data_IF_103926533622
#
_entry.id   IF_103926533622
#
_cell.length_a   1.000
_cell.length_b   1.000
_cell.length_c   1.000
_cell.angle_alpha   90.00
_cell.angle_beta   90.00
_cell.angle_gamma   90.00
#
_symmetry.space_group_name_H-M   'P 1'
#
loop_
_entity.id
_entity.type
_entity.pdbx_description
1 polymer ?
#
# COMPACT_ATOMS: atom_id res chain seq x y z
N UNK A 1 -25.32 -4.83 26.29
CA UNK A 1 -24.72 -4.59 26.04
C UNK A 1 -23.48 -5.94 25.66
N UNK A 2 -23.11 -6.01 24.31
CA UNK A 2 -22.33 -7.40 24.35
C UNK A 2 -21.60 -7.31 24.04
N UNK A 3 -20.20 -7.64 24.74
CA UNK A 3 -18.85 -7.50 25.03
C UNK A 3 -18.46 -8.89 23.93
N UNK A 4 -17.32 -8.30 22.46
CA UNK A 4 -16.14 -8.68 21.88
C UNK A 4 -15.00 -8.99 22.47
N UNK A 5 -14.17 -10.28 22.79
CA UNK A 5 -13.33 -10.57 23.08
C UNK A 5 -12.42 -10.81 21.94
N UNK A 6 -11.28 -9.47 21.83
CA UNK A 6 -10.54 -9.71 21.27
C UNK A 6 -8.86 -9.92 21.63
N UNK A 7 -8.67 -11.31 21.23
CA UNK A 7 -6.75 -10.99 21.37
C UNK A 7 -6.26 -11.24 20.80
N UNK A 8 -4.85 -11.39 20.69
CA UNK A 8 -3.57 -11.41 20.10
C UNK A 8 -2.94 -12.03 20.57
N UNK A 9 -2.20 -12.33 19.36
CA UNK A 9 -0.86 -13.99 19.92
C UNK A 9 0.16 -13.44 18.84
N UNK A 10 1.26 -12.94 19.36
CA UNK A 10 2.62 -12.38 18.57
C UNK A 10 3.85 -13.41 18.56
N UNK A 11 3.84 -14.08 17.39
CA UNK A 11 5.31 -14.91 16.88
C UNK A 11 6.36 -14.05 16.40
N UNK A 12 7.24 -14.15 17.33
CA UNK A 12 8.21 -13.07 16.24
C UNK A 12 9.80 -14.02 16.47
N UNK A 13 10.00 -14.55 14.60
CA UNK A 13 10.89 -15.53 14.54
C UNK A 13 12.05 -14.63 14.23
N UNK A 14 13.30 -14.66 15.21
CA UNK A 14 14.40 -13.86 14.90
C UNK A 14 15.61 -14.76 14.28
N UNK A 15 15.25 -16.15 13.74
CA UNK A 15 16.57 -16.41 12.58
C UNK A 15 16.02 -16.12 11.64
N UNK A 16 14.81 -16.32 10.94
CA UNK A 16 14.32 -15.87 9.68
C UNK A 16 14.49 -14.02 9.35
N UNK A 17 13.82 -13.44 10.50
CA UNK A 17 13.05 -12.35 10.35
C UNK A 17 12.02 -11.77 9.39
N UNK A 18 11.31 -12.80 10.24
CA UNK A 18 9.66 -12.73 10.06
C UNK A 18 9.15 -12.93 11.50
N UNK A 19 7.74 -11.71 11.38
CA UNK A 19 7.03 -11.62 12.60
C UNK A 19 5.34 -12.26 11.86
N UNK A 20 5.11 -13.09 13.10
CA UNK A 20 3.49 -13.27 12.82
C UNK A 20 2.58 -12.85 13.64
N UNK A 21 1.72 -11.95 13.51
CA UNK A 21 0.54 -11.34 14.60
C UNK A 21 -0.38 -11.92 14.03
N UNK A 22 -1.14 -13.00 14.90
CA UNK A 22 -2.59 -12.92 14.83
C UNK A 22 -3.52 -12.20 15.64
N UNK A 23 -4.65 -12.18 15.40
CA UNK A 23 -6.07 -11.22 15.88
C UNK A 23 -6.95 -12.62 15.75
N UNK A 24 -7.54 -12.54 16.85
CA UNK A 24 -8.71 -13.35 17.59
C UNK A 24 -9.60 -12.62 17.95
N UNK A 25 -10.95 -12.42 17.03
CA UNK A 25 -11.96 -11.70 17.11
C UNK A 25 -13.22 -12.72 18.16
N UNK A 26 -13.57 -12.82 19.02
CA UNK A 26 -14.55 -13.75 19.96
C UNK A 26 -16.02 -12.59 19.18
N UNK A 27 -16.81 -13.06 18.78
CA UNK A 27 -18.34 -12.77 18.22
C UNK A 27 -19.43 -13.09 18.45
N UNK A 28 -20.23 -12.66 18.93
CA UNK A 28 -21.63 -13.81 18.91
C UNK A 28 -21.86 -14.74 18.12
N UNK A 29 -21.27 -14.27 16.26
CA UNK A 29 -21.77 -14.92 15.09
C UNK A 29 -20.23 -15.96 15.18
N UNK A 30 -19.47 -16.15 16.04
CA UNK A 30 -18.15 -17.18 16.24
C UNK A 30 -16.85 -16.13 15.99
N UNK A 31 -15.71 -16.97 15.79
CA UNK A 31 -14.59 -16.96 15.88
C UNK A 31 -14.12 -16.32 14.68
N UNK A 32 -13.76 -14.99 14.44
CA UNK A 32 -13.16 -14.46 13.65
C UNK A 32 -11.22 -14.74 13.63
N UNK A 33 -10.34 -14.64 12.95
CA UNK A 33 -9.21 -14.88 12.90
C UNK A 33 -8.70 -14.11 11.57
N UNK A 34 -7.50 -13.03 12.32
CA UNK A 34 -6.88 -12.87 11.30
C UNK A 34 -5.18 -12.72 11.26
N UNK A 35 -4.82 -12.90 10.42
CA UNK A 35 -3.40 -13.43 10.53
C UNK A 35 -2.41 -12.23 9.58
N UNK A 36 -1.71 -11.77 10.04
CA UNK A 36 -0.50 -10.67 10.09
C UNK A 36 0.73 -11.54 10.18
N UNK A 37 1.35 -11.40 8.10
CA UNK A 37 2.86 -12.35 8.25
C UNK A 37 3.83 -11.11 7.94
N UNK A 38 4.77 -10.34 8.33
CA UNK A 38 5.79 -9.93 7.84
C UNK A 38 7.28 -10.22 7.37
N UNK A 39 7.55 -10.09 6.23
CA UNK A 39 9.09 -10.16 6.10
C UNK A 39 9.73 -9.07 6.56
N UNK A 40 10.89 -9.24 6.59
CA UNK A 40 12.23 -8.25 6.57
C UNK A 40 13.49 -8.39 6.13
N UNK A 41 14.20 -7.54 5.44
CA UNK A 41 15.39 -7.99 4.89
C UNK A 41 16.42 -7.86 5.44
N UNK A 42 18.08 -8.33 5.49
CA UNK A 42 19.12 -7.90 6.40
C UNK A 42 19.33 -6.96 6.96
N UNK A 43 18.45 -5.49 6.23
CA UNK A 43 18.70 -4.50 7.40
C UNK A 43 17.45 -3.87 8.18
N UNK A 44 16.70 -5.25 8.27
CA UNK A 44 15.34 -4.74 8.78
C UNK A 44 14.08 -4.06 8.39
N UNK A 45 14.10 -3.96 7.19
CA UNK A 45 13.55 -3.23 6.51
C UNK A 45 12.21 -4.43 5.99
N UNK A 46 11.11 -3.48 6.26
CA UNK A 46 9.43 -4.32 5.98
C UNK A 46 9.69 -4.85 4.18
N UNK A 47 9.79 -5.80 3.47
CA UNK A 47 9.94 -6.51 2.60
C UNK A 47 8.55 -7.15 2.08
N UNK A 48 7.91 -7.55 2.68
CA UNK A 48 6.48 -7.91 2.62
C UNK A 48 5.59 -7.98 3.87
N UNK A 49 4.47 -7.82 3.91
CA UNK A 49 3.27 -7.53 4.67
C UNK A 49 1.92 -8.47 4.09
N UNK A 50 1.93 -9.61 4.44
CA UNK A 50 0.46 -10.74 4.35
C UNK A 50 -0.46 -9.74 5.74
N UNK A 51 -1.82 -9.97 4.65
CA UNK A 51 -2.87 -9.94 5.69
C UNK A 51 -3.65 -10.99 5.23
N UNK A 52 -4.38 -11.68 6.32
CA UNK A 52 -4.88 -12.87 5.67
C UNK A 52 -6.95 -13.12 6.70
N UNK A 53 -7.60 -12.85 6.24
CA UNK A 53 -9.26 -12.90 7.14
C UNK A 53 -9.84 -13.94 6.21
N UNK A 54 -10.38 -14.81 6.88
CA UNK A 54 -10.75 -16.19 6.56
C UNK A 54 -12.08 -15.84 5.56
N UNK A 55 -13.08 -14.59 5.67
CA UNK A 55 -14.07 -14.43 4.89
C UNK A 55 -13.47 -13.40 3.58
N UNK A 56 -12.61 -13.13 4.01
CA UNK A 56 -12.52 -11.67 2.59
C UNK A 56 -11.12 -11.98 1.94
N UNK A 57 -9.98 -13.47 2.08
CA UNK A 57 -9.65 -13.59 1.50
C UNK A 57 -7.95 -12.81 2.41
N UNK A 58 -6.87 -12.92 1.22
CA UNK A 58 -5.67 -12.41 1.37
C UNK A 58 -5.20 -11.34 0.57
N UNK A 59 -4.95 -9.87 1.21
CA UNK A 59 -3.78 -9.30 1.09
C UNK A 59 -2.51 -9.46 1.11
N UNK A 60 -1.75 -9.16 0.49
CA UNK A 60 -0.08 -8.81 0.49
C UNK A 60 -0.17 -7.34 -0.16
N UNK A 61 1.21 -6.75 0.33
CA UNK A 61 1.83 -5.54 0.11
C UNK A 61 3.64 -6.18 -0.02
N UNK A 62 4.28 -5.96 -1.32
CA UNK A 62 5.81 -6.20 -1.52
C UNK A 62 6.39 -4.45 -1.63
N UNK A 63 7.05 -4.40 -0.61
CA UNK A 63 7.90 -3.43 -1.10
C UNK A 63 9.41 -3.59 -1.77
N UNK A 64 9.66 -2.45 -2.56
CA UNK A 64 10.88 -2.58 -2.94
C UNK A 64 11.62 -1.54 -2.81
N UNK A 65 13.34 -1.37 -2.74
CA UNK A 65 13.96 -0.14 -1.86
C UNK A 65 14.91 -0.06 -3.14
N UNK A 66 15.55 0.99 -3.10
CA UNK A 66 16.50 2.14 -3.52
C UNK A 66 17.85 1.42 -3.06
N UNK A 67 18.88 1.32 -3.68
CA UNK A 67 19.95 1.24 -3.34
C UNK A 67 20.46 2.40 -1.92
N UNK A 68 20.06 3.34 -1.79
CA UNK A 68 19.80 4.15 -0.21
C UNK A 68 19.07 3.59 0.42
N UNK A 69 18.15 2.93 0.57
CA UNK A 69 17.60 1.99 1.16
C UNK A 69 15.76 2.56 1.55
N UNK A 70 15.66 3.71 0.36
CA UNK A 70 14.20 4.22 0.59
C UNK A 70 13.82 3.64 -0.53
N UNK A 71 11.90 3.59 0.15
CA UNK A 71 10.88 2.67 -0.64
C UNK A 71 10.58 3.99 -2.20
N UNK A 72 11.10 2.97 -2.95
CA UNK A 72 10.74 3.21 -4.70
C UNK A 72 9.40 2.60 -5.37
N UNK A 73 9.02 1.43 -4.71
CA UNK A 73 7.55 0.75 -5.59
C UNK A 73 7.20 -0.04 -4.30
N UNK A 74 6.24 -0.09 -4.45
CA UNK A 74 5.07 -1.31 -3.29
C UNK A 74 4.06 -1.38 -4.70
N UNK A 75 4.15 -2.95 -4.30
CA UNK A 75 3.49 -3.65 -5.10
C UNK A 75 2.11 -4.87 -4.42
N UNK A 76 0.86 -4.28 -4.77
CA UNK A 76 -0.35 -4.62 -3.87
C UNK A 76 -0.95 -5.80 -4.45
N UNK A 77 -1.31 -6.89 -3.78
CA UNK A 77 -2.07 -8.00 -4.03
C UNK A 77 -3.29 -7.98 -3.68
N UNK A 78 -4.11 -8.62 -4.39
CA UNK A 78 -5.64 -8.99 -3.65
C UNK A 78 -5.84 -10.62 -4.18
N UNK A 79 -5.88 -11.62 -3.03
CA UNK A 79 -5.68 -12.99 -3.03
C UNK A 79 -5.02 -13.45 -4.47
N UNK A 80 -3.74 -13.43 -4.41
CA UNK A 80 -2.76 -13.47 -4.92
C UNK A 80 -2.99 -12.90 -6.25
N UNK A 81 -3.44 -12.47 -6.73
CA UNK A 81 -3.72 -11.10 -8.13
C UNK A 81 -2.88 -9.96 -7.93
N UNK A 82 -2.10 -9.63 -8.67
CA UNK A 82 -1.59 -8.19 -8.80
C UNK A 82 -2.79 -6.72 -8.75
N UNK A 83 -2.87 -6.23 -8.20
CA UNK A 83 -4.31 -5.17 -8.26
C UNK A 83 -3.72 -3.84 -8.30
N UNK A 84 -2.40 -3.52 -8.04
CA UNK A 84 -1.67 -2.39 -8.00
C UNK A 84 -0.43 -2.15 -7.94
N UNK A 85 0.04 -1.02 -8.90
CA UNK A 85 1.61 -0.72 -8.27
C UNK A 85 1.87 0.48 -8.15
N UNK A 86 2.47 1.31 -6.79
CA UNK A 86 2.96 2.49 -6.66
C UNK A 86 4.13 2.87 -6.68
N UNK A 87 4.89 3.71 -7.69
CA UNK A 87 6.21 4.07 -7.94
C UNK A 87 6.15 5.64 -7.06
N UNK A 88 7.89 5.54 -6.47
CA UNK A 88 7.70 6.97 -5.69
C UNK A 88 9.05 7.50 -6.13
N UNK A 89 9.16 8.64 -6.09
CA UNK A 89 10.32 9.70 -6.30
C UNK A 89 11.28 9.44 -4.78
N UNK A 90 12.61 9.78 -5.12
CA UNK A 90 13.48 10.00 -3.73
C UNK A 90 13.01 11.21 -2.40
N UNK A 91 11.29 11.43 -2.65
CA UNK A 91 11.52 12.32 -1.52
C UNK A 91 10.39 11.53 -1.13
N UNK A 92 9.78 10.22 -1.53
CA UNK A 92 8.70 9.79 -1.35
C UNK A 92 7.43 9.96 -1.49
N UNK A 93 7.55 10.98 -2.79
CA UNK A 93 6.03 11.15 -3.08
C UNK A 93 5.41 10.44 -4.11
N UNK A 94 4.46 9.75 -4.08
CA UNK A 94 3.96 8.80 -5.38
C UNK A 94 4.04 9.45 -7.22
N UNK A 95 4.87 9.28 -7.81
CA UNK A 95 4.95 9.76 -9.31
C UNK A 95 4.01 9.21 -9.94
N UNK A 96 3.93 7.61 -9.90
CA UNK A 96 3.29 6.62 -10.73
C UNK A 96 2.30 5.72 -9.89
N UNK A 97 0.85 5.41 -10.19
CA UNK A 97 0.25 4.35 -9.81
C UNK A 97 -0.75 3.64 -11.33
N UNK A 98 -0.34 2.30 -10.82
CA UNK A 98 -0.47 1.31 -12.19
C UNK A 98 -1.63 0.59 -11.48
N UNK A 99 -2.58 0.49 -12.27
CA UNK A 99 -4.02 -0.19 -11.90
C UNK A 99 -4.58 -2.00 -12.55
N UNK A 100 -4.27 -2.42 -11.90
CA UNK A 100 -4.70 -4.14 -12.52
C UNK A 100 -5.92 -4.77 -12.19
N UNK A 101 -6.86 -4.85 -13.64
CA UNK A 101 -7.91 -5.69 -13.40
C UNK A 101 -7.56 -7.29 -14.05
N UNK A 102 -8.07 -7.85 -13.23
CA UNK A 102 -7.80 -9.27 -13.65
C UNK A 102 -6.34 -9.93 -14.01
N UNK A 103 -5.20 -9.21 -13.16
CA UNK A 103 -3.86 -9.32 -13.50
C UNK A 103 -3.30 -8.30 -14.74
N UNK A 104 -4.78 -7.81 -15.74
CA UNK A 104 -4.59 -7.32 -16.72
C UNK A 104 -4.00 -5.45 -16.63
N UNK A 105 -2.97 -4.87 -17.06
CA UNK A 105 -2.60 -3.38 -16.43
C UNK A 105 -3.62 -2.84 -17.13
N UNK A 106 -4.67 -2.20 -16.68
CA UNK A 106 -5.74 -1.51 -16.92
C UNK A 106 -5.87 0.19 -17.12
N UNK A 107 -4.97 0.65 -15.89
CA UNK A 107 -4.63 2.16 -16.40
C UNK A 107 -3.44 2.63 -15.48
N UNK A 108 -2.84 3.87 -16.28
CA UNK A 108 -1.93 4.14 -15.06
C UNK A 108 -1.94 5.68 -14.68
N UNK A 109 -1.96 6.11 -13.45
CA UNK A 109 -2.08 7.74 -13.38
C UNK A 109 -1.05 7.94 -12.96
N UNK A 110 -0.53 9.12 -13.23
CA UNK A 110 1.04 10.26 -13.41
C UNK A 110 0.18 11.08 -12.41
N UNK A 111 1.35 11.53 -11.58
CA UNK A 111 1.78 12.59 -10.82
C UNK A 111 2.58 13.77 -11.24
N UNK A 112 2.48 15.12 -11.55
CA UNK A 112 3.55 15.72 -12.12
C UNK A 112 3.05 17.02 -11.98
N UNK A 113 3.70 18.17 -12.16
CA UNK A 113 3.55 19.75 -11.96
C UNK A 113 3.18 19.87 -9.96
N UNK A 114 4.16 19.38 -9.43
CA UNK A 114 4.37 19.69 -8.11
C UNK A 114 4.51 21.09 -7.53
N UNK A 115 3.73 21.62 -6.91
CA UNK A 115 4.02 22.74 -6.14
C UNK A 115 4.58 22.68 -4.36
N UNK A 116 5.30 22.99 -3.79
CA UNK A 116 5.65 23.14 -2.82
C UNK A 116 5.47 24.12 -1.43
N UNK A 117 5.46 24.50 -0.33
CA UNK A 117 5.40 25.17 1.01
C UNK A 117 6.40 25.57 1.11
N UNK A 118 6.99 26.56 1.85
CA UNK A 118 8.24 26.86 2.57
C UNK A 118 9.17 25.64 3.26
N UNK A 119 8.19 24.33 3.64
CA UNK A 119 8.91 23.36 4.10
C UNK A 119 9.40 22.46 3.93
N UNK A 120 9.30 22.53 1.96
CA UNK A 120 9.05 21.58 1.02
C UNK A 120 8.23 20.46 1.35
N UNK A 121 7.20 20.39 1.19
CA UNK A 121 5.93 19.55 1.80
C UNK A 121 5.47 20.19 -0.04
N UNK A 122 4.91 19.01 -0.19
CA UNK A 122 3.72 19.00 -1.87
C UNK A 122 2.49 19.91 -1.74
N UNK A 123 2.33 20.71 -1.88
CA UNK A 123 0.18 21.56 -1.78
C UNK A 123 -0.29 21.83 -2.80
N UNK A 124 -0.04 21.37 -4.32
CA UNK A 124 -0.70 21.18 -5.19
C UNK A 124 0.10 19.75 -5.95
N UNK A 125 -0.83 19.09 -6.90
CA UNK A 125 0.17 18.24 -8.08
C UNK A 125 -1.11 18.15 -9.43
N UNK A 126 -0.70 18.06 -10.20
CA UNK A 126 -1.90 17.36 -11.02
C UNK A 126 -1.68 16.11 -11.64
N UNK A 127 -2.93 15.23 -11.58
CA UNK A 127 -3.32 14.02 -11.81
C UNK A 127 -3.42 13.73 -12.79
N UNK A 128 -2.77 12.78 -14.15
CA UNK A 128 -3.30 12.39 -15.17
C UNK A 128 -3.24 10.99 -15.46
N UNK A 129 -4.57 10.78 -16.41
CA UNK A 129 -4.75 9.35 -16.33
C UNK A 129 -4.33 8.28 -17.75
N UNK A 130 -3.86 7.68 -17.39
CA UNK A 130 -3.75 6.41 -19.38
C UNK A 130 -4.27 5.24 -18.76
N UNK A 131 -5.53 5.15 -19.96
CA UNK A 131 -6.44 3.73 -19.74
C UNK A 131 -5.96 2.78 -21.11
N UNK A 132 -5.39 1.74 -20.52
CA UNK A 132 -4.63 0.92 -21.28
C UNK A 132 -5.94 -0.12 -21.95
N UNK A 133 -7.30 -0.16 -21.57
CA UNK A 133 -8.13 -1.42 -21.74
C UNK A 133 -8.76 -0.08 -22.24
N UNK A 134 -9.36 -0.92 -23.91
CA UNK A 134 -10.45 0.58 -24.26
C UNK A 134 -9.95 0.83 -25.50
N UNK A 135 -9.90 1.81 -26.69
CA UNK A 135 -9.84 2.54 -27.77
C UNK A 135 -8.87 3.78 -27.71
N UNK A 136 -9.52 4.48 -26.53
CA UNK A 136 -8.35 5.71 -26.18
C UNK A 136 -7.57 5.40 -24.90
N UNK A 137 -6.05 5.33 -25.61
CA UNK A 137 -5.37 5.36 -24.95
C UNK A 137 -4.36 6.25 -24.28
N UNK A 138 -4.97 7.97 -25.19
CA UNK A 138 -4.12 8.59 -24.55
C UNK A 138 -4.15 9.38 -22.92
N UNK A 139 -3.18 9.71 -23.07
CA UNK A 139 -2.73 10.45 -21.90
C UNK A 139 -3.54 11.60 -21.21
N UNK A 140 -4.56 11.76 -20.80
CA UNK A 140 -5.42 12.73 -20.45
C UNK A 140 -5.27 13.72 -18.71
N UNK A 141 -5.91 15.22 -18.71
CA UNK A 141 -5.45 15.10 -17.77
C UNK A 141 -6.90 15.13 -16.79
N UNK A 142 -7.05 14.36 -15.29
CA UNK A 142 -7.89 14.15 -14.92
C UNK A 142 -8.35 14.99 -13.89
N UNK A 143 -7.44 15.47 -12.77
CA UNK A 143 -7.88 16.64 -11.57
C UNK A 143 -6.23 17.08 -11.32
N UNK A 144 -6.52 18.14 -10.31
CA UNK A 144 -5.45 18.99 -9.44
C UNK A 144 -5.76 18.72 -7.96
N UNK A 145 -5.28 17.81 -7.29
CA UNK A 145 -4.60 17.53 -5.79
C UNK A 145 -4.19 18.77 -4.98
N UNK A 146 -5.26 19.11 -3.89
CA UNK A 146 -4.29 20.44 -3.16
C UNK A 146 -3.86 19.48 -1.70
N UNK A 147 -3.60 19.81 -1.04
CA UNK A 147 -3.22 19.73 0.41
C UNK A 147 -3.13 21.07 0.95
N UNK A 148 -3.52 20.82 2.37
CA UNK A 148 -3.73 21.74 3.78
C UNK A 148 -2.96 21.40 4.37
N UNK A 149 -1.64 21.90 4.84
CA UNK A 149 -0.84 21.47 6.08
C UNK A 149 -0.98 22.35 6.90
N UNK A 150 -1.40 21.47 8.18
CA UNK A 150 -1.68 22.70 9.10
C UNK A 150 -0.02 22.03 10.45
N UNK A 151 0.77 23.50 11.13
CA UNK A 151 1.56 23.45 11.31
C UNK A 151 1.60 23.41 12.64
N UNK A 152 1.62 22.92 13.79
CA UNK A 152 1.53 23.48 15.04
C UNK A 152 2.86 23.51 16.46
N UNK A 153 3.21 24.71 16.64
CA UNK A 153 3.84 25.36 17.17
C UNK A 153 3.65 24.69 18.93
#
# INVERSE_FOLDING_TARGET
>A
MLMSKTSFVYNFYKTNKFSTKLQIDSTQTGIDTTIYKNKYDKYDRLVESTFTLKLFGSNKSVNQYDSNGFIERITSFENGQIVQEKLYDKYYNIVQINKYENAVLSSIFYYSGYSFDTYGNWIERTAKIENKIGQDKSKKELYKEFRRINYYN
#
